data_IF_668862894172
#
_entry.id   IF_668862894172
#
_cell.length_a   1.000
_cell.length_b   1.000
_cell.length_c   1.000
_cell.angle_alpha   90.00
_cell.angle_beta   90.00
_cell.angle_gamma   90.00
#
_symmetry.space_group_name_H-M   'P 1'
#
loop_
_entity.id
_entity.type
_entity.pdbx_description
1 polymer ?
#
# COMPACT_ATOMS: atom_id res chain seq x y z
N UNK A 1 -5.35 7.85 -14.42
CA UNK A 1 -5.57 6.22 -14.22
C UNK A 1 -5.15 5.84 -13.27
N UNK A 2 -3.58 6.72 -12.62
CA UNK A 2 -2.78 6.04 -11.47
C UNK A 2 -3.44 6.16 -9.89
N UNK A 3 -4.17 6.88 -9.85
CA UNK A 3 -4.72 7.00 -8.53
C UNK A 3 -5.76 5.88 -8.45
N UNK A 4 -6.55 5.47 -9.51
CA UNK A 4 -7.29 4.70 -9.33
C UNK A 4 -7.22 3.44 -9.07
N UNK A 5 -5.95 3.05 -9.49
CA UNK A 5 -5.12 2.07 -9.31
C UNK A 5 -4.88 1.83 -8.11
N UNK A 6 -4.58 2.65 -7.58
CA UNK A 6 -3.32 2.58 -6.00
C UNK A 6 -4.55 2.65 -5.37
N UNK A 7 -5.90 2.76 -5.52
CA UNK A 7 -6.93 2.83 -4.58
C UNK A 7 -7.42 1.71 -4.26
N UNK A 8 -7.85 1.41 -5.91
CA UNK A 8 -8.24 -0.02 -5.61
C UNK A 8 -7.21 -1.23 -4.89
N UNK A 9 -5.74 -1.33 -5.25
CA UNK A 9 -4.95 -2.07 -4.66
C UNK A 9 -4.76 -1.79 -3.17
N UNK A 10 -4.83 -0.66 -2.65
CA UNK A 10 -4.40 -0.31 -0.96
C UNK A 10 -5.69 -1.02 -0.45
N UNK A 11 -6.95 -1.18 -1.43
CA UNK A 11 -8.21 -1.96 -0.88
C UNK A 11 -8.25 -3.57 -1.21
N UNK A 12 -8.14 -3.86 -1.57
CA UNK A 12 -7.41 -5.23 -1.96
C UNK A 12 -6.21 -5.35 -0.93
N UNK A 13 -5.37 -4.97 -0.42
CA UNK A 13 -4.64 -5.16 0.29
C UNK A 13 -5.37 -4.50 1.85
N UNK A 14 -6.45 -4.10 2.03
CA UNK A 14 -7.10 -3.52 3.24
C UNK A 14 -6.24 -2.60 4.00
N UNK A 15 -5.31 -1.79 2.91
CA UNK A 15 -4.54 -0.42 3.03
C UNK A 15 -5.14 1.01 3.55
N UNK A 16 -5.57 1.56 4.23
CA UNK A 16 -6.47 2.68 4.54
C UNK A 16 -5.72 3.86 3.63
N UNK A 17 -6.17 4.79 3.79
CA UNK A 17 -5.85 6.19 2.69
C UNK A 17 -4.34 6.52 3.75
N UNK A 18 -4.40 6.38 4.92
CA UNK A 18 -3.48 6.71 5.49
C UNK A 18 -2.42 6.25 5.72
N UNK A 19 -2.06 4.96 5.22
CA UNK A 19 -1.55 3.77 4.70
C UNK A 19 -0.83 2.75 5.68
N UNK A 20 -2.34 3.00 7.00
CA UNK A 20 -2.09 2.07 7.74
C UNK A 20 -3.10 0.83 7.39
N UNK A 21 -2.51 -0.70 8.18
CA UNK A 21 -3.05 -1.79 7.77
C UNK A 21 -4.54 -1.66 8.76
N UNK A 22 -5.78 -2.26 7.89
CA UNK A 22 -6.88 -3.08 8.80
C UNK A 22 -6.06 -3.61 9.66
N UNK A 23 -6.89 -3.45 10.81
CA UNK A 23 -6.67 -4.39 12.16
C UNK A 23 -6.89 -6.30 11.65
N UNK A 24 -8.03 -6.52 10.83
CA UNK A 24 -8.36 -7.31 10.82
C UNK A 24 -7.44 -7.93 9.97
N UNK A 25 -6.75 -7.34 8.90
CA UNK A 25 -5.85 -7.60 8.08
C UNK A 25 -4.17 -8.14 8.73
N UNK A 26 -4.02 -7.15 9.58
CA UNK A 26 -2.76 -7.46 10.80
C UNK A 26 -3.10 -8.65 11.24
N UNK A 27 -4.51 -9.32 11.89
CA UNK A 27 -4.31 -10.22 12.54
C UNK A 27 -3.89 -11.60 11.69
N UNK A 28 -4.76 -12.04 10.64
CA UNK A 28 -4.45 -12.66 9.61
C UNK A 28 -3.12 -12.83 8.65
N UNK A 29 -2.43 -12.00 8.69
CA UNK A 29 -0.65 -11.96 8.63
C UNK A 29 -0.06 -12.62 9.80
N UNK A 30 -0.63 -13.11 10.82
CA UNK A 30 0.42 -13.59 11.64
C UNK A 30 0.30 -15.31 11.79
N UNK A 31 -0.85 -15.68 10.81
CA UNK A 31 -1.31 -16.96 11.09
C UNK A 31 -0.84 -17.81 9.88
N UNK A 32 -0.61 -17.43 9.23
CA UNK A 32 -0.07 -18.23 8.14
C UNK A 32 1.39 -18.24 7.71
N UNK A 33 2.15 -17.69 8.78
CA UNK A 33 3.55 -18.22 8.21
C UNK A 33 4.30 -17.96 7.20
N UNK A 34 3.48 -17.60 6.46
CA UNK A 34 4.31 -16.72 5.17
C UNK A 34 4.17 -14.86 5.52
N UNK A 35 5.57 -14.63 5.67
CA UNK A 35 5.44 -13.08 6.01
C UNK A 35 5.06 -12.11 4.40
N UNK A 36 3.75 -11.68 4.80
CA UNK A 36 3.21 -10.94 3.42
C UNK A 36 3.96 -9.93 3.14
N UNK A 37 5.09 -9.38 3.97
CA UNK A 37 6.70 -8.34 3.26
C UNK A 37 7.11 -9.29 2.36
N UNK A 38 7.58 -9.98 1.88
CA UNK A 38 7.89 -10.65 0.37
C UNK A 38 7.17 -10.49 -0.89
N UNK A 39 5.53 -10.65 0.00
CA UNK A 39 4.83 -10.47 -1.24
C UNK A 39 4.14 -8.71 -1.59
N UNK A 40 3.83 -7.72 -0.75
CA UNK A 40 4.34 -6.77 -0.25
C UNK A 40 5.45 -5.91 -1.25
N UNK A 41 6.47 -5.77 -0.48
CA UNK A 41 7.53 -5.83 -0.92
C UNK A 41 7.84 -4.94 -2.32
N UNK A 42 7.07 -5.88 -3.06
CA UNK A 42 7.31 -5.44 -4.46
C UNK A 42 6.65 -4.63 -5.33
N UNK A 43 5.60 -4.11 -4.22
CA UNK A 43 4.92 -2.84 -4.95
C UNK A 43 4.44 -1.39 -3.57
N UNK A 44 4.87 -1.70 -2.06
CA UNK A 44 4.70 -0.79 -1.14
C UNK A 44 6.33 -0.81 0.09
N UNK A 45 6.57 -0.22 -0.39
CA UNK A 45 7.64 -0.16 0.96
C UNK A 45 6.86 0.66 2.60
N UNK A 46 7.74 -0.45 3.47
CA UNK A 46 6.91 0.11 4.81
C UNK A 46 8.04 1.10 5.64
N UNK A 47 7.06 2.15 6.26
CA UNK A 47 8.09 2.82 6.94
C UNK A 47 8.63 2.42 8.23
N UNK A 48 9.59 2.82 8.95
CA UNK A 48 9.41 2.91 10.41
C UNK A 48 8.47 3.14 11.53
N UNK A 49 7.33 3.86 11.04
CA UNK A 49 6.22 3.65 11.63
C UNK A 49 5.21 3.11 11.26
N UNK A 50 5.51 2.03 10.33
CA UNK A 50 4.38 0.83 10.07
C UNK A 50 3.77 1.29 8.94
N UNK A 51 3.78 2.29 8.28
CA UNK A 51 3.11 2.77 7.04
C UNK A 51 3.66 2.31 5.93
N UNK A 52 2.79 1.75 4.83
CA UNK A 52 2.96 1.29 3.35
C UNK A 52 2.67 2.30 2.82
N UNK A 53 3.53 2.48 1.42
CA UNK A 53 3.79 3.83 1.02
C UNK A 53 3.99 3.06 -0.65
N UNK A 54 3.00 2.89 -1.80
CA UNK A 54 3.40 2.91 -2.98
C UNK A 54 5.04 3.09 -3.17
N UNK A 55 5.23 2.22 -4.18
CA UNK A 55 6.54 2.37 -4.85
C UNK A 55 6.43 2.92 -6.27
N UNK A 56 5.40 4.09 -6.42
CA UNK A 56 5.06 4.92 -7.67
C UNK A 56 5.47 6.24 -7.54
N UNK A 57 5.94 6.39 -9.09
CA UNK A 57 5.96 8.04 -9.48
C UNK A 57 4.99 8.48 -10.16
N UNK A 58 4.60 10.19 -9.98
CA UNK A 58 3.31 10.54 -10.68
C UNK A 58 4.54 11.40 -11.43
N UNK A 59 4.58 11.87 -12.89
CA UNK A 59 4.43 12.78 -13.40
C UNK A 59 3.82 13.69 -14.01
N UNK A 60 3.58 15.10 -14.48
CA UNK A 60 2.31 15.87 -14.98
C UNK A 60 3.92 16.79 -15.74
N UNK A 61 3.95 17.32 -16.80
CA UNK A 61 4.30 18.45 -17.25
C UNK A 61 3.50 19.94 -16.84
N UNK A 62 2.04 19.70 -16.43
CA UNK A 62 1.49 20.75 -16.14
C UNK A 62 1.43 20.87 -14.45
N UNK A 63 1.02 22.37 -14.13
CA UNK A 63 1.14 22.57 -12.55
C UNK A 63 -0.40 21.69 -11.89
N UNK A 64 -1.54 21.38 -12.94
CA UNK A 64 -3.15 21.42 -12.42
C UNK A 64 -2.94 19.77 -11.56
N UNK A 65 -2.18 18.73 -12.69
CA UNK A 65 -2.52 17.53 -11.65
C UNK A 65 -0.92 16.88 -11.60
N UNK A 66 -0.89 17.11 -10.39
CA UNK A 66 -0.04 16.16 -9.21
C UNK A 66 -1.05 15.91 -7.93
#
# INVERSE_FOLDING_TARGET
MGNACWELYCLEHGIKPDGVLLEKREKCHHENGYSDEAAFGTFFGTTTSGKYVPRAVYVDLEPTVV
#
